data_IF_899436066503
#
_entry.id   IF_899436066503
#
_cell.length_a   1.000
_cell.length_b   1.000
_cell.length_c   1.000
_cell.angle_alpha   90.00
_cell.angle_beta   90.00
_cell.angle_gamma   90.00
#
_symmetry.space_group_name_H-M   'P 1'
#
loop_
_entity.id
_entity.type
_entity.pdbx_description
1 polymer ?
#
# COMPACT_ATOMS: atom_id res chain seq x y z
N UNK A 1 -3.63 -4.50 9.26
CA UNK A 1 -2.40 -4.91 8.57
C UNK A 1 -2.64 -6.20 7.37
N UNK A 2 -1.56 -6.27 6.90
CA UNK A 2 -1.61 -7.08 5.22
C UNK A 2 0.28 -7.92 5.27
N UNK A 3 -0.13 -8.44 5.24
CA UNK A 3 1.10 -9.55 4.60
C UNK A 3 1.32 -9.80 3.17
N UNK A 4 2.58 -9.58 2.28
CA UNK A 4 2.51 -10.27 1.11
C UNK A 4 3.55 -11.02 1.12
N UNK A 5 3.81 -11.90 0.51
CA UNK A 5 5.13 -12.63 0.36
C UNK A 5 5.10 -13.56 -1.33
N UNK A 6 5.79 -13.38 -1.92
CA UNK A 6 5.73 -14.05 -3.28
C UNK A 6 6.95 -13.30 -4.39
N UNK A 7 6.70 -12.99 -5.28
CA UNK A 7 7.67 -12.55 -6.56
C UNK A 7 7.42 -11.09 -7.32
N UNK A 8 8.33 -10.83 -6.67
CA UNK A 8 8.20 -9.06 -6.74
C UNK A 8 8.85 -8.82 -8.92
N UNK A 9 8.81 -7.04 -9.13
CA UNK A 9 9.24 -6.73 -10.29
C UNK A 9 10.97 -7.27 -10.54
N UNK A 10 11.68 -7.47 -10.06
CA UNK A 10 13.21 -7.55 -10.46
C UNK A 10 13.16 -9.31 -10.45
N UNK A 11 12.25 -10.21 -10.19
CA UNK A 11 12.13 -11.29 -10.09
C UNK A 11 12.63 -11.76 -8.95
N UNK A 12 12.56 -11.19 -8.32
CA UNK A 12 13.38 -11.26 -6.43
C UNK A 12 12.05 -11.49 -5.74
N UNK A 13 12.30 -12.75 -5.11
CA UNK A 13 11.11 -13.03 -4.01
C UNK A 13 12.01 -12.66 -2.11
N UNK A 14 10.15 -12.07 -2.23
CA UNK A 14 10.34 -11.29 -0.55
C UNK A 14 9.12 -11.56 0.04
N UNK A 15 9.25 -10.38 1.23
CA UNK A 15 7.92 -10.15 1.85
C UNK A 15 7.56 -8.75 2.34
N UNK A 16 6.37 -8.31 1.74
CA UNK A 16 6.12 -7.03 2.04
C UNK A 16 4.90 -7.31 3.45
N UNK A 17 5.51 -6.30 4.43
CA UNK A 17 4.31 -5.92 5.80
C UNK A 17 3.87 -4.21 5.06
N UNK A 18 2.07 -4.51 5.50
CA UNK A 18 1.65 -3.33 5.24
C UNK A 18 0.73 -2.73 6.44
N UNK A 19 1.35 -1.63 7.18
CA UNK A 19 0.27 -1.48 8.61
C UNK A 19 -0.45 -0.24 8.15
N UNK A 20 -1.82 0.21 8.80
CA UNK A 20 -2.67 1.17 8.15
C UNK A 20 -3.81 1.09 9.40
N UNK A 21 -3.88 2.62 9.14
CA UNK A 21 -4.95 2.68 10.43
C UNK A 21 -6.12 3.45 9.75
N UNK A 22 -7.26 3.15 10.03
CA UNK A 22 -8.63 3.71 9.36
C UNK A 22 -9.26 4.83 10.56
N UNK A 23 -9.51 5.59 10.04
CA UNK A 23 -10.52 6.53 10.64
C UNK A 23 -12.21 6.86 10.78
N UNK A 24 -12.68 7.07 11.72
CA UNK A 24 -14.35 7.10 11.04
C UNK A 24 -14.93 7.88 9.97
N UNK A 25 -13.89 9.06 9.74
CA UNK A 25 -13.84 9.81 8.59
C UNK A 25 -13.68 9.00 7.04
N UNK A 26 -13.49 7.39 7.26
CA UNK A 26 -12.62 6.75 5.82
C UNK A 26 -12.00 6.78 5.46
N UNK A 27 -10.81 7.65 5.96
CA UNK A 27 -8.85 8.12 5.49
C UNK A 27 -8.72 6.80 6.23
N UNK A 28 -7.72 6.85 5.10
CA UNK A 28 -6.45 5.39 5.58
C UNK A 28 -5.33 6.35 5.84
N UNK A 29 -4.35 6.12 6.68
CA UNK A 29 -2.78 6.34 6.92
C UNK A 29 -2.20 5.14 7.23
N UNK A 30 -1.31 4.52 5.85
CA UNK A 30 -0.36 3.47 6.13
C UNK A 30 0.78 3.83 5.91
N UNK A 31 1.79 2.80 6.43
CA UNK A 31 3.05 2.73 6.10
C UNK A 31 3.28 1.28 5.89
N UNK A 32 4.62 0.73 4.91
CA UNK A 32 5.40 -0.65 4.22
C UNK A 32 6.33 -0.60 4.08
N UNK A 33 7.19 -1.84 4.46
CA UNK A 33 8.18 -2.28 3.70
C UNK A 33 8.36 -3.15 3.28
N UNK A 34 9.23 -3.21 2.59
CA UNK A 34 9.27 -4.73 1.76
C UNK A 34 10.53 -5.29 1.73
N UNK A 35 11.17 -6.48 2.19
CA UNK A 35 12.33 -7.29 1.94
C UNK A 35 12.77 -8.21 0.80
N UNK A 36 13.59 -8.28 -0.17
CA UNK A 36 13.83 -9.40 -0.86
C UNK A 36 15.07 -9.70 -1.01
N UNK A 37 14.92 -10.97 -1.63
CA UNK A 37 16.34 -11.94 -2.05
C UNK A 37 17.39 -10.64 -2.94
N UNK A 38 17.34 -9.91 -3.05
CA UNK A 38 18.46 -9.05 -3.45
C UNK A 38 19.67 -8.38 -2.83
N UNK A 39 20.83 -8.86 -3.75
CA UNK A 39 21.80 -8.47 -2.65
C UNK A 39 22.12 -7.17 -2.19
N UNK A 40 22.75 -7.02 -1.29
CA UNK A 40 22.81 -5.56 -0.43
C UNK A 40 23.43 -4.54 -1.60
N UNK A 41 24.64 -5.43 -1.92
CA UNK A 41 25.57 -4.14 -3.27
C UNK A 41 24.37 -4.05 -4.80
N UNK A 42 23.60 -4.41 -4.88
CA UNK A 42 22.30 -4.24 -5.98
C UNK A 42 21.71 -3.34 -5.35
N UNK A 43 21.59 -3.12 -3.76
CA UNK A 43 20.31 -2.48 -3.50
C UNK A 43 20.22 -1.34 -3.12
N UNK A 44 21.75 -1.00 -3.10
CA UNK A 44 22.93 0.07 -2.85
C UNK A 44 22.54 1.42 -1.26
N UNK A 45 21.39 0.83 -0.57
CA UNK A 45 21.11 1.43 0.35
C UNK A 45 20.02 0.81 1.75
N UNK A 46 21.17 -0.47 1.52
CA UNK A 46 20.00 -1.65 3.21
C UNK A 46 19.18 -2.24 2.88
N UNK A 47 18.89 -2.95 1.42
CA UNK A 47 18.29 -4.19 1.16
C UNK A 47 16.94 -4.20 1.90
N UNK A 48 16.45 -3.23 1.56
CA UNK A 48 14.73 -2.71 1.63
C UNK A 48 14.00 -1.60 1.44
N UNK A 49 12.62 -1.54 0.95
CA UNK A 49 12.37 -0.50 0.14
C UNK A 49 10.82 -0.30 1.02
N UNK A 50 10.60 1.07 1.14
CA UNK A 50 9.71 1.69 2.24
C UNK A 50 8.86 2.75 2.00
N UNK A 51 7.50 2.98 2.34
CA UNK A 51 7.35 4.25 1.87
C UNK A 51 5.81 4.13 2.91
N UNK A 52 5.19 5.60 2.71
CA UNK A 52 3.86 5.42 3.15
C UNK A 52 2.31 6.23 2.56
N UNK A 53 1.66 6.35 2.72
CA UNK A 53 0.33 6.44 1.68
C UNK A 53 -0.73 7.18 2.33
N UNK A 54 -1.42 7.86 2.37
CA UNK A 54 -2.64 8.65 2.87
C UNK A 54 -3.71 8.44 1.79
N UNK A 55 -4.91 8.16 2.16
CA UNK A 55 -6.30 7.97 1.13
C UNK A 55 -7.16 8.19 1.60
N UNK A 56 -7.94 9.25 0.83
CA UNK A 56 -8.42 10.04 1.47
C UNK A 56 -9.99 9.63 0.35
N UNK A 57 -11.20 9.42 1.11
CA UNK A 57 -12.51 8.87 -0.05
C UNK A 57 -13.06 10.03 -0.34
N UNK A 58 -13.40 10.20 -1.78
CA UNK A 58 -14.23 11.31 -2.53
C UNK A 58 -15.62 11.85 -1.95
N UNK A 59 -16.10 10.45 -1.43
CA UNK A 59 -17.69 11.29 -0.57
C UNK A 59 -17.41 12.24 -0.11
N UNK A 60 -16.20 12.60 0.94
CA UNK A 60 -16.35 13.25 2.12
C UNK A 60 -16.45 14.86 1.13
N UNK A 61 -16.14 15.06 -0.04
CA UNK A 61 -15.73 16.03 -1.39
C UNK A 61 -16.95 16.20 -1.94
N UNK A 62 -17.83 15.11 -2.34
CA UNK A 62 -18.96 15.23 -3.58
C UNK A 62 -20.32 14.90 -2.66
N UNK A 63 -21.31 15.33 -3.46
CA UNK A 63 -22.39 15.77 -2.87
C UNK A 63 -23.24 14.29 -3.50
N UNK A 64 -22.22 13.28 -4.12
CA UNK A 64 -23.42 12.01 -4.18
C UNK A 64 -22.47 10.91 -4.16
N UNK A 65 -23.04 9.76 -3.61
CA UNK A 65 -22.49 8.42 -3.01
C UNK A 65 -21.32 8.23 -3.94
N UNK A 66 -19.46 8.00 -4.00
CA UNK A 66 -18.68 7.67 -5.00
C UNK A 66 -18.05 6.89 -3.66
N UNK A 67 -17.38 5.77 -4.75
CA UNK A 67 -16.45 4.78 -4.21
C UNK A 67 -14.81 5.76 -4.58
N UNK A 68 -14.58 6.32 -5.30
CA UNK A 68 -13.85 7.20 -5.56
C UNK A 68 -12.81 7.00 -4.67
N UNK A 69 -11.15 7.20 -4.47
CA UNK A 69 -10.47 7.61 -3.27
C UNK A 69 -9.64 8.34 -4.03
N UNK A 70 -8.84 9.42 -3.51
CA UNK A 70 -7.48 9.81 -3.42
C UNK A 70 -6.34 9.21 -3.06
N UNK A 71 -5.32 8.81 -3.69
CA UNK A 71 -3.77 8.36 -2.79
C UNK A 71 -2.44 9.11 -2.91
N UNK A 72 -2.50 9.77 -1.76
CA UNK A 72 -1.06 10.49 -2.23
C UNK A 72 -0.34 9.47 -1.05
N UNK A 73 0.80 9.09 -1.92
CA UNK A 73 2.01 8.02 -1.45
C UNK A 73 3.05 8.81 -1.50
N UNK A 74 4.86 8.49 -0.68
CA UNK A 74 5.61 8.78 -0.86
C UNK A 74 6.47 7.65 -0.27
N UNK A 75 7.48 7.27 -1.34
CA UNK A 75 8.56 6.71 -1.26
C UNK A 75 10.12 6.95 -1.35
N UNK A 76 11.11 6.59 -0.14
CA UNK A 76 11.57 7.64 -0.18
C UNK A 76 13.20 6.58 -1.43
N UNK A 77 13.81 7.12 -1.84
CA UNK A 77 14.50 6.46 -2.99
C UNK A 77 14.74 4.97 -3.67
N UNK A 78 14.14 5.90 -4.94
CA UNK A 78 13.87 4.00 -5.65
C UNK A 78 15.31 3.00 -6.31
N UNK A 79 15.53 2.34 -5.33
CA UNK A 79 15.91 1.20 -6.03
C UNK A 79 14.98 -0.04 -6.18
N UNK A 80 14.82 -0.90 -7.25
CA UNK A 80 13.80 -2.04 -7.65
C UNK A 80 13.60 -2.75 -6.82
N UNK A 81 14.56 -3.01 -5.87
CA UNK A 81 14.04 -4.06 -5.06
C UNK A 81 12.75 -4.14 -3.98
N UNK A 82 12.20 -5.48 -3.81
CA UNK A 82 10.98 -5.76 -3.26
C UNK A 82 9.63 -4.85 -3.71
N UNK A 83 9.78 -3.97 -5.27
CA UNK A 83 8.83 -3.45 -6.06
C UNK A 83 7.59 -4.44 -5.82
N UNK A 84 6.48 -3.87 -5.85
CA UNK A 84 5.35 -4.86 -6.50
C UNK A 84 4.77 -4.17 -7.50
N UNK A 85 4.27 -5.37 -8.57
CA UNK A 85 3.50 -5.05 -9.53
C UNK A 85 2.65 -4.19 -9.33
N UNK A 86 2.67 -2.90 -10.36
CA UNK A 86 1.05 -2.71 -10.01
C UNK A 86 0.50 -3.13 -10.67
N UNK A 87 -0.76 -3.26 -10.21
CA UNK A 87 -1.78 -4.02 -10.60
C UNK A 87 -3.09 -3.76 -10.28
N UNK A 88 -3.64 -3.70 -11.45
CA UNK A 88 -5.17 -3.01 -11.95
C UNK A 88 -6.53 -3.30 -10.70
N UNK A 89 -6.49 -4.63 -10.22
CA UNK A 89 -7.21 -5.12 -9.41
C UNK A 89 -6.14 -5.64 -7.89
N UNK A 90 -6.36 -5.46 -6.55
CA UNK A 90 -5.99 -5.54 -5.40
C UNK A 90 -7.04 -6.24 -4.79
N UNK A 91 -7.00 -7.01 -4.17
CA UNK A 91 -7.99 -8.01 -3.41
C UNK A 91 -8.58 -7.47 -1.76
N UNK A 92 -7.38 -6.72 -1.34
CA UNK A 92 -7.87 -5.90 0.34
C UNK A 92 -8.50 -5.05 -0.03
N UNK A 93 -8.47 -3.98 -1.53
CA UNK A 93 -9.23 -2.65 -1.60
C UNK A 93 -10.47 -3.02 -1.85
N UNK A 94 -10.74 -4.29 -2.63
CA UNK A 94 -12.23 -5.08 -2.64
C UNK A 94 -13.24 -5.42 -1.57
N UNK A 95 -12.39 -5.57 -0.84
CA UNK A 95 -12.94 -6.64 0.05
C UNK A 95 -12.92 -5.08 1.85
N UNK A 96 -12.26 -4.17 1.12
CA UNK A 96 -12.08 -3.14 2.73
C UNK A 96 -13.65 -2.28 2.45
N UNK A 97 -14.66 -2.51 1.90
CA UNK A 97 -15.75 -1.79 1.95
C UNK A 97 -17.05 -2.30 3.50
N UNK A 98 -16.42 -3.62 3.20
CA UNK A 98 -17.27 -4.24 3.95
C UNK A 98 -16.62 -4.39 5.82
N UNK A 99 -15.57 -3.78 5.99
CA UNK A 99 -14.67 -3.55 7.12
C UNK A 99 -15.18 -2.10 7.92
N UNK A 100 -16.18 -0.99 6.60
CA UNK A 100 -16.13 0.21 7.22
C UNK A 100 -17.52 0.34 8.15
N UNK A 101 -17.61 0.50 9.66
CA UNK A 101 -18.81 0.28 10.14
C UNK A 101 -19.84 1.14 9.69
N UNK A 102 -20.95 1.04 8.63
CA UNK A 102 -21.63 1.71 8.27
C UNK A 102 -22.49 2.52 9.92
N UNK A 103 -22.38 3.69 9.59
CA UNK A 103 -23.06 4.81 10.93
C UNK A 103 -24.81 4.52 11.21
N UNK A 104 -25.24 4.10 11.86
CA UNK A 104 -26.85 4.08 12.43
C UNK A 104 -27.32 5.67 12.16
#
# INVERSE_FOLDING_TARGET
MKLSVGQYLAKDKGATIDVAKRFDSGVAVGVWAAISNVSKDDYGEGGFSKGFYISIPFDLMTIGPNRNRAVVSWTPLTRDGGQMLSRKYQLYPMTAEREVPVGQ
#
